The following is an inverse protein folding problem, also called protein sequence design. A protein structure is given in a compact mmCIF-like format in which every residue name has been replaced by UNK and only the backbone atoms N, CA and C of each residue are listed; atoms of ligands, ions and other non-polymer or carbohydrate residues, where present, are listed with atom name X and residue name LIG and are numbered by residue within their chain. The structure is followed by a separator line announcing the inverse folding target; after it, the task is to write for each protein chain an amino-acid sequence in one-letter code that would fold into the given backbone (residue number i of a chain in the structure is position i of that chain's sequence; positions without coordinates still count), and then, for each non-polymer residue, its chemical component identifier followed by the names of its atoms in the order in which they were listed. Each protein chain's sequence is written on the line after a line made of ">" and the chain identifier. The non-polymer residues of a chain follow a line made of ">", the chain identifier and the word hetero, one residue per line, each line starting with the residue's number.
data_IF_129236329557
#
_entry.id   IF_129236329557
#
_cell.length_a   1.000
_cell.length_b   1.000
_cell.length_c   1.000
_cell.angle_alpha   90.00
_cell.angle_beta   90.00
_cell.angle_gamma   90.00
#
_symmetry.space_group_name_H-M   'P 1'
#
loop_
_entity.id
_entity.type
_entity.pdbx_description
1 polymer ?
#
# COMPACT_ATOMS: atom_id res chain seq x y z
N UNK A 1 -15.80 19.74 7.15
CA UNK A 1 -15.78 18.78 7.61
C UNK A 1 -14.99 18.71 9.24
N UNK A 2 -13.86 18.91 8.99
CA UNK A 2 -13.37 18.62 10.39
C UNK A 2 -14.21 19.04 11.53
N UNK A 3 -14.89 19.80 11.34
CA UNK A 3 -15.94 20.02 13.12
C UNK A 3 -17.03 18.98 12.88
N UNK A 4 -17.00 18.20 12.45
CA UNK A 4 -18.33 17.01 12.57
C UNK A 4 -17.72 15.85 13.11
N UNK A 5 -16.03 15.42 12.55
CA UNK A 5 -15.95 14.09 12.83
C UNK A 5 -15.29 14.43 13.77
N UNK A 6 -14.74 15.68 14.38
CA UNK A 6 -13.87 16.01 15.70
C UNK A 6 -15.20 15.89 17.09
N UNK A 7 -16.77 15.99 16.99
CA UNK A 7 -17.73 16.12 17.24
C UNK A 7 -18.00 15.29 17.62
N UNK A 8 -18.16 13.98 16.77
CA UNK A 8 -18.61 12.94 17.10
C UNK A 8 -17.37 12.18 18.17
N UNK A 9 -16.08 12.42 17.43
CA UNK A 9 -15.09 11.61 18.72
C UNK A 9 -15.68 11.97 20.45
N UNK A 10 -15.34 13.95 20.58
CA UNK A 10 -15.17 14.65 21.68
C UNK A 10 -16.98 13.69 22.05
N UNK A 11 -17.67 13.50 21.29
CA UNK A 11 -19.28 12.89 21.99
C UNK A 11 -19.62 11.40 22.50
N UNK A 12 -17.94 10.61 22.50
CA UNK A 12 -17.92 9.46 22.49
C UNK A 12 -18.87 8.17 21.40
N UNK A 13 -19.04 8.78 20.18
CA UNK A 13 -19.93 8.24 18.94
C UNK A 13 -19.18 7.09 18.31
N UNK A 14 -19.19 6.09 18.24
CA UNK A 14 -18.66 5.28 16.68
C UNK A 14 -19.03 5.53 15.46
N UNK A 15 -18.02 5.98 14.77
CA UNK A 15 -18.32 5.65 13.27
C UNK A 15 -18.65 4.47 12.84
N UNK A 16 -19.90 4.22 12.41
CA UNK A 16 -20.15 2.91 11.61
C UNK A 16 -18.91 2.51 10.75
N UNK A 17 -19.11 0.79 10.67
CA UNK A 17 -17.39 1.02 9.61
C UNK A 17 -17.78 1.21 7.95
N UNK A 18 -16.56 2.35 7.82
CA UNK A 18 -16.59 3.10 6.74
C UNK A 18 -15.02 3.00 6.26
N UNK A 19 -14.96 2.87 5.05
CA UNK A 19 -14.15 3.18 3.95
C UNK A 19 -14.57 4.38 3.33
N UNK A 20 -14.02 5.70 3.69
CA UNK A 20 -13.49 7.09 3.19
C UNK A 20 -12.76 7.26 1.99
N UNK A 21 -13.40 7.70 1.15
CA UNK A 21 -12.76 7.96 -0.12
C UNK A 21 -12.32 9.60 -0.19
N UNK A 22 -11.27 10.06 -0.22
CA UNK A 22 -11.19 11.45 -0.11
C UNK A 22 -10.36 11.67 -1.33
N UNK A 23 -10.48 12.50 -1.98
CA UNK A 23 -10.35 13.54 -3.19
C UNK A 23 -9.79 14.96 -2.90
N UNK A 24 -9.10 15.52 -2.41
CA UNK A 24 -8.75 16.77 -1.96
C UNK A 24 -8.23 17.71 -3.50
N UNK A 25 -8.18 19.02 -3.47
CA UNK A 25 -7.91 19.32 -4.91
C UNK A 25 -6.70 20.09 -4.52
N UNK A 26 -5.56 19.06 -4.72
CA UNK A 26 -4.71 19.12 -4.71
C UNK A 26 -3.97 19.42 -3.32
N UNK A 27 -2.43 19.62 -3.19
CA UNK A 27 -1.97 19.36 -1.81
C UNK A 27 -2.53 20.08 -0.61
N UNK A 28 -3.11 21.40 -0.74
CA UNK A 28 -3.19 22.36 -0.06
C UNK A 28 -4.48 22.20 0.94
N UNK A 29 -5.49 21.28 0.33
CA UNK A 29 -6.54 20.61 0.67
C UNK A 29 -6.20 19.26 1.96
N UNK A 30 -5.06 19.09 1.85
CA UNK A 30 -4.46 18.01 2.43
C UNK A 30 -4.55 18.21 4.09
N UNK A 31 -5.28 17.61 5.04
CA UNK A 31 -5.35 17.68 6.39
C UNK A 31 -4.95 17.06 7.39
N UNK A 32 -3.85 16.47 7.52
CA UNK A 32 -3.24 15.61 8.44
C UNK A 32 -4.24 15.37 9.56
N UNK A 33 -4.40 15.65 10.42
CA UNK A 33 -5.42 15.75 11.63
C UNK A 33 -6.76 15.10 11.12
N UNK A 34 -7.47 15.62 9.80
CA UNK A 34 -8.60 15.06 10.09
C UNK A 34 -8.50 13.96 9.36
N UNK A 35 -7.55 13.19 8.51
CA UNK A 35 -7.37 11.86 8.21
C UNK A 35 -6.82 10.93 9.38
N UNK A 36 -6.12 11.44 10.48
CA UNK A 36 -6.31 10.97 11.80
C UNK A 36 -7.40 10.94 12.47
N UNK A 37 -8.24 12.33 12.38
CA UNK A 37 -9.46 11.31 12.58
C UNK A 37 -10.60 10.69 12.66
N UNK A 38 -10.16 10.20 11.28
CA UNK A 38 -11.15 9.07 10.56
C UNK A 38 -10.34 8.29 10.75
N UNK A 39 -8.73 7.72 11.01
CA UNK A 39 -8.11 6.99 11.41
C UNK A 39 -8.61 6.54 12.97
N UNK A 40 -8.63 7.17 13.57
CA UNK A 40 -9.04 6.99 15.31
C UNK A 40 -10.45 5.71 15.25
N UNK A 41 -11.24 6.11 14.20
CA UNK A 41 -12.43 5.07 14.51
C UNK A 41 -12.04 3.57 14.26
N UNK A 42 -12.36 2.66 15.13
CA UNK A 42 -11.74 1.32 15.10
C UNK A 42 -11.72 0.81 13.39
N UNK A 43 -13.19 0.90 13.07
CA UNK A 43 -13.76 0.22 11.50
C UNK A 43 -13.49 1.23 10.39
N UNK A 44 -12.60 2.04 10.33
CA UNK A 44 -12.29 2.84 9.44
C UNK A 44 -11.09 2.64 8.42
N UNK A 45 -11.30 2.92 7.21
CA UNK A 45 -10.19 3.05 5.97
C UNK A 45 -10.33 4.19 5.59
N UNK A 46 -9.50 4.71 5.07
CA UNK A 46 -9.08 5.71 4.25
C UNK A 46 -8.13 5.40 2.77
N UNK A 47 -9.06 6.15 1.52
CA UNK A 47 -8.35 6.07 0.40
C UNK A 47 -8.38 7.16 -0.36
N UNK A 48 -7.28 7.82 -0.73
CA UNK A 48 -6.89 8.89 -0.85
C UNK A 48 -6.44 9.38 -2.16
N UNK A 49 -6.63 10.33 -3.28
CA UNK A 49 -5.74 10.84 -3.93
C UNK A 49 -4.94 11.82 -3.64
N UNK A 50 -3.51 11.38 -3.40
CA UNK A 50 -2.45 11.96 -3.48
C UNK A 50 -2.02 12.94 -4.80
N UNK A 51 -2.14 14.06 -5.24
CA UNK A 51 -1.57 14.53 -6.22
C UNK A 51 -0.27 14.78 -5.83
N UNK A 52 0.84 14.07 -5.75
CA UNK A 52 1.96 14.23 -5.79
C UNK A 52 2.64 14.98 -7.01
N UNK A 53 2.04 14.68 -8.64
CA UNK A 53 3.14 15.53 -9.07
C UNK A 53 2.52 17.26 -9.05
N UNK A 54 1.89 17.22 -8.60
CA UNK A 54 1.49 18.52 -8.28
C UNK A 54 1.93 19.16 -6.88
N UNK A 55 1.93 18.66 -6.18
CA UNK A 55 3.13 19.10 -4.73
C UNK A 55 4.68 18.89 -5.00
N UNK A 56 5.17 18.24 -5.60
CA UNK A 56 6.67 17.99 -6.25
C UNK A 56 6.56 18.83 -7.29
N UNK A 57 6.18 19.68 -8.12
CA UNK A 57 5.97 20.61 -8.85
C UNK A 57 6.30 22.39 -8.39
N UNK A 58 6.11 22.31 -7.37
CA UNK A 58 5.31 23.55 -6.59
C UNK A 58 5.84 23.49 -4.72
N UNK A 59 6.75 22.57 -4.82
CA UNK A 59 7.55 22.41 -3.66
C UNK A 59 8.67 23.64 -3.44
N UNK A 60 9.54 23.65 -4.45
CA UNK A 60 10.50 24.87 -4.21
C UNK A 60 9.90 26.01 -4.18
N UNK A 61 8.78 26.91 -4.37
CA UNK A 61 8.24 28.00 -3.82
C UNK A 61 8.10 28.40 -2.91
N UNK A 62 8.17 29.53 -2.03
CA UNK A 62 8.53 29.80 -0.76
C UNK A 62 7.27 29.88 -0.59
N UNK A 63 5.61 30.47 -0.75
CA UNK A 63 4.28 30.53 -0.81
C UNK A 63 4.01 28.89 -0.62
N UNK A 64 4.18 28.19 -1.43
CA UNK A 64 3.73 26.94 -1.42
C UNK A 64 4.49 25.85 -0.53
N UNK A 65 5.50 26.52 -0.04
CA UNK A 65 6.40 25.90 0.80
C UNK A 65 5.43 25.63 2.84
N UNK A 66 5.12 27.23 2.63
CA UNK A 66 4.18 27.19 3.80
C UNK A 66 2.89 26.58 3.97
N UNK A 67 2.61 26.47 2.87
CA UNK A 67 1.21 25.91 2.68
C UNK A 67 1.18 23.96 2.88
N UNK A 68 2.26 23.27 2.22
CA UNK A 68 2.71 22.43 2.53
C UNK A 68 3.32 21.76 4.00
N UNK A 69 4.14 23.16 4.42
CA UNK A 69 4.26 22.49 6.07
C UNK A 69 3.18 22.37 6.88
N UNK A 70 2.19 23.57 6.74
CA UNK A 70 0.95 23.48 7.38
C UNK A 70 0.02 22.15 7.09
N UNK A 71 -0.17 21.93 5.69
CA UNK A 71 -0.71 21.11 5.40
C UNK A 71 -0.51 19.47 5.77
N UNK A 72 1.14 19.12 5.60
CA UNK A 72 1.38 17.69 6.51
C UNK A 72 1.97 17.94 7.95
N UNK A 73 2.00 19.02 8.21
CA UNK A 73 2.35 19.10 9.88
C UNK A 73 4.00 18.60 9.84
N UNK A 74 4.51 19.25 8.60
CA UNK A 74 5.88 19.18 8.22
C UNK A 74 7.26 20.06 8.62
N UNK A 75 8.00 20.09 9.30
CA UNK A 75 9.29 21.12 9.31
C UNK A 75 10.03 21.29 7.98
N UNK A 76 11.07 22.59 8.10
CA UNK A 76 11.60 23.28 7.13
C UNK A 76 12.75 21.76 6.50
N UNK A 77 12.89 21.31 7.53
CA UNK A 77 14.26 20.48 7.36
C UNK A 77 13.40 19.09 6.19
N UNK A 78 12.58 19.01 7.65
CA UNK A 78 11.62 17.34 6.32
C UNK A 78 11.30 18.21 4.91
N UNK A 79 11.14 19.05 4.50
CA UNK A 79 10.93 20.02 3.40
C UNK A 79 11.84 19.93 2.54
N UNK A 80 13.10 20.39 2.89
CA UNK A 80 14.11 20.69 2.25
C UNK A 80 15.05 19.56 1.75
N UNK A 81 14.80 18.60 2.49
CA UNK A 81 15.58 17.38 2.47
C UNK A 81 15.06 17.06 1.24
N UNK A 82 13.25 16.60 1.22
CA UNK A 82 13.04 16.04 0.11
C UNK A 82 13.14 16.90 -1.27
N UNK A 83 13.40 18.13 -1.12
CA UNK A 83 13.38 19.07 -2.68
C UNK A 83 15.04 19.07 -3.41
N UNK A 84 15.38 18.46 -2.50
CA UNK A 84 16.96 18.32 -2.59
C UNK A 84 17.31 17.30 -3.32
N UNK A 85 16.73 16.21 -3.21
CA UNK A 85 16.43 15.31 -4.12
C UNK A 85 16.58 15.07 -5.37
N UNK A 86 17.38 15.43 -6.59
CA UNK A 86 17.64 15.27 -7.84
C UNK A 86 16.54 14.28 -8.92
N UNK A 87 16.77 13.05 -8.14
CA UNK A 87 15.90 12.19 -8.67
C UNK A 87 14.41 12.46 -8.53
N UNK A 88 13.31 12.81 -9.61
CA UNK A 88 11.74 13.01 -9.50
C UNK A 88 11.35 11.76 -9.02
N UNK A 89 11.36 10.51 -9.35
CA UNK A 89 10.92 9.75 -9.04
C UNK A 89 11.12 8.93 -7.15
N UNK A 90 12.58 9.28 -7.06
CA UNK A 90 12.85 9.19 -5.67
C UNK A 90 12.29 10.18 -4.58
N UNK A 91 12.29 11.72 -5.13
CA UNK A 91 11.78 12.96 -4.58
C UNK A 91 9.99 12.62 -4.38
N UNK A 92 9.36 11.82 -5.30
CA UNK A 92 7.90 11.59 -5.08
C UNK A 92 7.46 10.57 -4.27
N UNK A 93 8.81 9.82 -3.96
CA UNK A 93 8.53 8.43 -2.94
C UNK A 93 8.42 8.70 -1.62
N UNK A 94 9.81 10.00 -1.66
CA UNK A 94 9.79 10.37 -0.67
C UNK A 94 9.04 11.62 -0.04
N UNK A 95 7.97 12.22 -0.89
CA UNK A 95 6.63 12.65 -0.46
C UNK A 95 5.56 12.05 0.75
N UNK A 96 5.39 10.86 -0.75
CA UNK A 96 4.49 9.38 0.00
C UNK A 96 5.13 9.11 1.09
N UNK A 97 6.48 8.74 1.76
CA UNK A 97 7.04 8.75 2.74
C UNK A 97 6.48 9.41 3.96
N UNK A 98 6.78 10.54 3.62
CA UNK A 98 6.24 11.98 4.20
C UNK A 98 5.06 12.00 5.01
N UNK A 99 3.53 11.40 3.60
CA UNK A 99 2.59 11.43 4.04
C UNK A 99 1.92 10.52 5.50
N UNK A 100 2.80 8.96 4.89
CA UNK A 100 2.69 8.10 5.59
C UNK A 100 2.92 8.17 6.95
N UNK A 101 4.78 8.72 7.03
CA UNK A 101 5.35 9.21 8.59
C UNK A 101 4.35 10.17 9.14
N UNK A 102 3.38 11.11 8.93
CA UNK A 102 3.11 12.12 9.41
C UNK A 102 1.69 11.45 10.09
N UNK A 103 1.34 11.37 9.54
CA UNK A 103 -0.13 10.27 9.74
C UNK A 103 0.10 9.21 10.86
N UNK A 104 1.51 8.40 10.49
CA UNK A 104 1.39 7.20 11.68
C UNK A 104 1.58 7.79 13.15
N UNK A 105 2.86 9.01 12.86
CA UNK A 105 3.58 9.39 13.80
C UNK A 105 2.14 10.44 14.83
N UNK A 106 1.20 10.83 13.99
CA UNK A 106 -0.04 11.38 14.18
C UNK A 106 -1.06 10.62 15.35
N UNK A 107 -1.76 9.33 14.62
CA UNK A 107 -1.94 8.55 14.95
C UNK A 107 -1.41 7.69 16.57
N UNK A 108 -0.30 7.62 16.76
CA UNK A 108 0.57 7.14 18.03
C UNK A 108 0.53 7.93 19.16
N UNK A 109 0.94 9.34 18.62
CA UNK A 109 0.35 10.60 19.32
C UNK A 109 -1.14 10.49 20.40
N UNK A 110 -2.04 10.56 19.30
CA UNK A 110 -3.15 10.04 19.80
C UNK A 110 -3.64 9.27 20.80
N UNK A 111 -2.40 8.68 21.05
CA UNK A 111 -2.57 7.03 22.24
C UNK A 111 -2.91 6.09 21.35
N UNK A 112 -2.63 6.00 19.86
CA UNK A 112 -2.64 4.78 18.96
C UNK A 112 -1.10 3.83 19.17
N UNK A 113 -0.45 4.52 19.96
CA UNK A 113 1.01 3.68 20.49
C UNK A 113 0.84 2.17 19.70
N UNK A 114 1.93 1.77 19.12
CA UNK A 114 1.75 0.35 18.75
C UNK A 114 1.09 -0.24 17.85
N UNK A 115 -0.10 0.28 17.08
CA UNK A 115 -1.46 0.49 16.80
C UNK A 115 -0.50 -0.32 14.89
N UNK A 116 -0.94 -1.11 14.36
CA UNK A 116 -0.40 -1.62 13.57
C UNK A 116 -1.03 -0.61 11.83
N UNK A 117 -0.77 -0.14 11.62
CA UNK A 117 -1.28 0.92 10.24
C UNK A 117 -0.71 0.24 9.25
N UNK A 118 -1.21 -0.54 7.86
CA UNK A 118 -1.10 -1.01 6.89
C UNK A 118 -1.22 -0.08 5.74
N UNK A 119 -0.28 0.14 4.79
CA UNK A 119 -0.33 0.69 3.64
C UNK A 119 -0.43 0.41 2.26
N UNK A 120 -1.10 0.94 1.37
CA UNK A 120 -0.46 0.41 -0.20
C UNK A 120 -0.69 1.49 -0.67
N UNK A 121 -0.46 1.95 -1.63
CA UNK A 121 0.13 2.95 -2.74
C UNK A 121 -0.01 2.54 -4.00
N UNK A 122 -1.26 2.90 -4.91
CA UNK A 122 -0.94 2.82 -6.36
C UNK A 122 -0.32 3.89 -7.50
N UNK A 123 0.43 3.82 -7.97
CA UNK A 123 0.40 5.14 -8.88
C UNK A 123 -0.14 5.36 -9.96
N UNK A 124 0.03 6.51 -10.61
CA UNK A 124 -1.07 6.71 -11.71
C UNK A 124 -0.42 7.81 -12.27
N UNK A 125 -0.17 7.25 -13.67
CA UNK A 125 0.41 7.88 -14.71
C UNK A 125 0.08 8.41 -15.85
N UNK A 126 0.36 9.85 -16.30
CA UNK A 126 -0.73 10.08 -17.41
C UNK A 126 0.33 10.05 -19.02
N UNK A 127 -0.67 10.37 -19.72
CA UNK A 127 0.17 10.08 -21.25
C UNK A 127 1.67 10.30 -21.17
N UNK A 128 2.53 11.07 -20.51
CA UNK A 128 4.03 11.49 -20.73
C UNK A 128 4.30 10.24 -20.18
N UNK A 129 4.17 9.53 -19.27
CA UNK A 129 4.55 9.01 -18.18
C UNK A 129 5.04 8.95 -16.71
N UNK A 130 4.94 10.25 -16.72
CA UNK A 130 4.95 10.77 -15.06
C UNK A 130 3.85 10.77 -14.49
N UNK A 131 4.07 10.76 -13.51
CA UNK A 131 3.64 10.42 -12.31
C UNK A 131 2.72 11.86 -11.72
N UNK A 132 1.11 11.32 -12.11
CA UNK A 132 0.76 12.19 -11.65
C UNK A 132 -0.07 12.38 -9.99
N UNK A 133 -0.42 11.26 -9.48
CA UNK A 133 -0.59 10.73 -8.13
C UNK A 133 -0.53 9.51 -7.65
N UNK A 134 -0.88 9.30 -6.08
CA UNK A 134 -1.16 7.92 -5.54
C UNK A 134 -2.36 7.75 -5.13
N UNK A 135 -2.98 6.37 -5.35
CA UNK A 135 -4.09 6.62 -4.49
C UNK A 135 -3.67 5.56 -3.18
N UNK A 136 -3.54 6.05 -2.28
CA UNK A 136 -3.04 5.58 -1.03
C UNK A 136 -4.50 4.99 -0.12
N UNK A 137 -3.78 4.23 0.09
CA UNK A 137 -5.40 3.12 1.10
C UNK A 137 -4.40 3.22 2.33
N UNK A 138 -5.11 3.39 3.56
CA UNK A 138 -4.92 3.44 4.91
C UNK A 138 -6.13 1.58 5.39
N UNK A 139 -5.19 1.12 5.98
CA UNK A 139 -6.17 0.15 6.96
C UNK A 139 -5.66 -0.62 8.43
N UNK A 140 -6.44 -0.67 9.15
CA UNK A 140 -5.91 -1.77 10.14
C UNK A 140 -6.55 -2.99 9.91
N UNK A 141 -6.76 -3.38 9.05
CA UNK A 141 -7.33 -4.46 9.04
C UNK A 141 -6.62 -4.92 7.78
N UNK A 142 -5.67 -6.37 7.97
CA UNK A 142 -4.79 -7.55 7.35
C UNK A 142 -5.66 -7.80 6.19
N UNK A 143 -6.92 -7.92 6.40
CA UNK A 143 -8.00 -8.14 5.07
C UNK A 143 -8.14 -7.31 4.03
N UNK A 144 -8.19 -5.74 4.92
CA UNK A 144 -7.85 -4.66 3.89
C UNK A 144 -7.12 -4.56 2.99
N UNK A 145 -6.40 -5.04 4.08
CA UNK A 145 -4.91 -4.08 2.90
C UNK A 145 -5.23 -5.85 2.13
N UNK A 146 -5.24 -7.30 2.04
CA UNK A 146 -5.39 -8.05 1.28
C UNK A 146 -6.31 -7.42 0.10
N UNK A 147 -7.38 -7.21 0.26
CA UNK A 147 -8.61 -6.78 -0.93
C UNK A 147 -7.86 -5.76 -1.51
N UNK A 148 -7.56 -4.91 -0.76
CA UNK A 148 -7.24 -3.71 -1.81
C UNK A 148 -5.90 -4.22 -2.93
N UNK A 149 -4.72 -4.97 -2.51
CA UNK A 149 -3.81 -5.35 -2.95
C UNK A 149 -4.25 -5.80 -4.22
N UNK A 150 -5.46 -7.09 -3.81
CA UNK A 150 -5.92 -7.62 -4.93
C UNK A 150 -6.61 -6.79 -6.09
N UNK A 151 -7.01 -5.62 -5.55
CA UNK A 151 -8.31 -4.58 -6.46
C UNK A 151 -7.12 -3.92 -7.43
N UNK A 152 -6.26 -3.49 -7.04
CA UNK A 152 -4.91 -2.85 -7.25
C UNK A 152 -3.94 -3.44 -8.31
N UNK A 153 -4.27 -4.92 -8.06
CA UNK A 153 -3.46 -6.33 -9.21
C UNK A 153 -4.37 -6.25 -10.05
N UNK A 154 -5.38 -6.22 -10.11
CA UNK A 154 -6.29 -6.71 -11.16
C UNK A 154 -6.10 -5.58 -12.55
N UNK A 155 -5.65 -4.01 -12.12
CA UNK A 155 -5.29 -2.97 -12.15
C UNK A 155 -4.03 -2.78 -13.23
N UNK A 156 -3.44 -2.94 -12.25
CA UNK A 156 -2.03 -2.73 -12.78
C UNK A 156 -1.25 -3.74 -13.75
N UNK A 157 -1.45 -5.04 -13.60
CA UNK A 157 -1.15 -6.24 -13.99
C UNK A 157 0.23 -6.43 -14.01
N UNK A 158 1.21 -6.07 -13.23
CA UNK A 158 2.80 -6.29 -13.88
C UNK A 158 2.81 -6.14 -12.27
N UNK A 159 2.21 -6.16 -11.17
CA UNK A 159 2.99 -6.30 -9.79
C UNK A 159 3.74 -4.64 -9.19
N UNK A 160 4.10 -4.02 -10.16
CA UNK A 160 4.46 -3.03 -9.98
C UNK A 160 3.83 -1.47 -8.91
N UNK A 161 2.07 -1.73 -8.93
CA UNK A 161 0.83 -1.07 -8.58
C UNK A 161 0.91 0.04 -9.09
N UNK A 162 1.08 0.14 -10.34
CA UNK A 162 0.80 0.88 -11.21
C UNK A 162 0.00 1.23 -12.35
N UNK A 163 -0.66 2.18 -12.98
CA UNK A 163 -1.86 2.52 -13.87
C UNK A 163 -0.89 3.67 -14.58
N UNK A 164 -0.95 3.12 -16.12
CA UNK A 164 -0.21 4.41 -17.01
C UNK A 164 -1.40 4.80 -17.95
N UNK A 165 -1.98 5.53 -18.48
CA UNK A 165 -2.37 6.06 -19.54
C UNK A 165 -1.42 6.37 -20.83
N UNK A 166 0.06 6.09 -20.79
CA UNK A 166 0.46 6.08 -22.11
C UNK A 166 0.50 4.67 -22.86
N UNK A 167 -0.24 4.82 -23.69
CA UNK A 167 -0.35 4.12 -24.85
C UNK A 167 -1.77 2.97 -24.14
N UNK A 168 -2.79 3.27 -23.26
CA UNK A 168 -3.75 2.86 -22.69
C UNK A 168 -4.86 2.76 -24.05
N UNK A 169 -5.63 2.14 -24.49
CA UNK A 169 -6.89 1.92 -25.18
C UNK A 169 -7.83 1.26 -24.82
N UNK A 170 -8.89 1.23 -24.14
CA UNK A 170 -10.14 0.25 -23.61
C UNK A 170 -10.75 -0.68 -24.29
N UNK A 171 -10.49 -0.44 -26.10
CA UNK A 171 -10.82 -1.18 -26.89
C UNK A 171 -9.51 -2.05 -27.33
N UNK A 172 -8.45 -2.01 -26.90
CA UNK A 172 -7.12 -2.54 -27.06
C UNK A 172 -6.87 -3.97 -26.25
N UNK A 173 -7.23 -5.14 -26.34
CA UNK A 173 -6.70 -6.32 -25.70
C UNK A 173 -5.11 -6.26 -25.78
N UNK A 174 -4.59 -6.40 -24.69
CA UNK A 174 -3.06 -6.63 -24.88
C UNK A 174 -2.55 -7.97 -24.52
N UNK A 175 -1.55 -8.15 -25.46
CA UNK A 175 -0.81 -9.23 -25.39
C UNK A 175 -0.57 -10.29 -23.81
N UNK A 176 -0.24 -9.28 -22.91
CA UNK A 176 -0.24 -9.28 -21.70
C UNK A 176 -1.84 -9.81 -20.58
N UNK A 177 -2.85 -9.31 -21.49
CA UNK A 177 -3.98 -9.87 -21.49
C UNK A 177 -4.47 -11.62 -21.51
N UNK A 178 -3.18 -12.46 -22.62
CA UNK A 178 -3.28 -13.56 -22.78
C UNK A 178 -2.14 -14.06 -22.14
N UNK A 179 -1.25 -13.43 -21.46
CA UNK A 179 -0.31 -14.01 -20.57
C UNK A 179 -0.65 -14.72 -19.95
N UNK A 180 -0.62 -15.80 -19.22
CA UNK A 180 -1.27 -16.55 -18.02
C UNK A 180 -1.38 -15.51 -16.99
N UNK A 181 -2.15 -15.45 -16.08
CA UNK A 181 -2.21 -14.23 -15.09
C UNK A 181 -1.18 -15.05 -13.84
N UNK A 182 -0.26 -15.78 -14.27
CA UNK A 182 1.30 -16.57 -13.22
C UNK A 182 2.17 -16.30 -13.58
N UNK A 183 2.84 -15.62 -14.37
CA UNK A 183 4.21 -15.25 -15.44
C UNK A 183 5.08 -14.92 -13.43
N UNK A 184 4.37 -13.70 -12.84
CA UNK A 184 5.29 -13.79 -10.97
C UNK A 184 5.27 -14.85 -10.37
N UNK A 185 4.69 -16.15 -10.59
CA UNK A 185 4.09 -17.13 -9.31
C UNK A 185 5.88 -17.43 -9.32
N UNK A 186 6.65 -17.85 -10.62
CA UNK A 186 8.16 -18.45 -9.59
C UNK A 186 9.00 -16.96 -9.21
N UNK A 187 8.83 -15.89 -9.57
CA UNK A 187 9.51 -14.69 -9.27
C UNK A 187 9.53 -14.27 -7.66
N UNK A 188 7.60 -14.76 -7.12
CA UNK A 188 7.44 -14.44 -5.89
C UNK A 188 7.98 -16.02 -5.17
N UNK A 189 7.81 -17.22 -5.66
CA UNK A 189 8.46 -18.57 -5.17
C UNK A 189 9.83 -18.20 -4.61
N UNK A 190 10.60 -17.62 -5.86
CA UNK A 190 12.31 -17.23 -5.11
C UNK A 190 12.12 -16.23 -3.86
N UNK A 191 11.91 -15.25 -4.05
CA UNK A 191 11.57 -14.23 -3.13
C UNK A 191 11.28 -15.32 -1.31
N UNK A 192 10.10 -16.05 -1.35
CA UNK A 192 9.36 -16.52 0.06
C UNK A 192 10.68 -17.77 0.13
N UNK A 193 10.85 -18.37 -0.62
CA UNK A 193 11.96 -19.61 -0.50
C UNK A 193 13.38 -19.03 0.03
N UNK A 194 13.92 -17.75 -0.43
CA UNK A 194 15.03 -17.19 0.21
C UNK A 194 14.81 -16.49 1.18
N UNK A 195 13.67 -15.92 1.65
CA UNK A 195 13.51 -15.03 3.18
C UNK A 195 13.04 -16.58 3.93
N UNK A 196 12.61 -18.01 3.96
CA UNK A 196 12.16 -18.64 4.77
C UNK A 196 13.29 -20.15 4.60
N UNK A 197 14.45 -19.89 3.68
CA UNK A 197 15.43 -21.26 3.79
C UNK A 197 15.91 -21.50 5.30
N UNK A 198 15.84 -22.65 5.35
CA UNK A 198 16.01 -23.56 6.58
C UNK A 198 15.07 -23.26 8.14
N UNK A 199 13.69 -22.57 7.49
CA UNK A 199 12.79 -22.43 8.58
C UNK A 199 11.99 -23.66 8.32
N UNK A 200 11.27 -23.56 9.77
CA UNK A 200 9.62 -24.57 9.49
C UNK A 200 8.82 -23.40 9.94
N UNK A 201 7.88 -23.02 9.24
CA UNK A 201 6.50 -21.70 9.72
C UNK A 201 5.17 -22.30 8.98
N UNK A 202 4.20 -21.94 9.33
CA UNK A 202 3.00 -21.62 8.65
C UNK A 202 2.13 -21.51 7.43
N UNK A 203 1.42 -22.14 6.72
CA UNK A 203 1.26 -21.45 5.44
C UNK A 203 0.93 -19.49 5.67
N UNK A 204 0.04 -19.63 6.74
CA UNK A 204 -0.65 -18.09 6.66
C UNK A 204 0.24 -17.01 7.36
N UNK A 205 1.93 -17.75 7.98
CA UNK A 205 3.12 -16.76 8.08
C UNK A 205 3.76 -16.60 6.51
N UNK A 206 3.70 -17.25 5.78
CA UNK A 206 4.20 -17.13 4.58
C UNK A 206 3.17 -16.35 3.63
N UNK A 207 1.62 -16.40 3.53
CA UNK A 207 0.81 -15.49 3.38
C UNK A 207 1.04 -13.95 3.81
N UNK A 208 0.98 -14.28 5.20
CA UNK A 208 1.41 -12.49 6.04
C UNK A 208 2.85 -12.17 5.37
N UNK A 209 3.65 -12.51 5.22
CA UNK A 209 5.16 -12.58 4.88
C UNK A 209 4.71 -11.48 3.13
N UNK A 210 4.10 -12.24 2.52
CA UNK A 210 3.77 -12.02 1.00
C UNK A 210 2.80 -10.85 1.09
N UNK A 211 1.89 -10.77 1.66
CA UNK A 211 0.93 -9.39 1.84
C UNK A 211 1.72 -8.51 2.27
N UNK A 212 2.62 -8.38 3.47
CA UNK A 212 3.89 -7.07 4.39
C UNK A 212 4.71 -6.93 3.31
N UNK A 213 5.51 -7.86 2.95
CA UNK A 213 6.71 -7.54 2.53
C UNK A 213 7.61 -7.74 1.34
N UNK A 214 6.27 -7.75 0.39
CA UNK A 214 6.55 -8.14 -1.20
C UNK A 214 5.52 -7.45 -1.88
N UNK A 215 5.77 -6.72 -3.19
CA UNK A 215 4.44 -6.41 -4.35
C UNK A 215 3.64 -6.99 -4.47
N UNK A 216 3.64 -8.78 -4.57
CA UNK A 216 3.39 -9.76 -5.03
C UNK A 216 1.67 -9.66 -3.79
N UNK A 217 1.14 -9.90 -4.77
CA UNK A 217 -0.85 -11.42 -3.81
C UNK A 217 -0.59 -12.52 -3.89
N UNK A 218 -0.58 -12.75 -2.57
CA UNK A 218 -0.53 -14.62 -2.38
C UNK A 218 -1.80 -15.28 -3.18
N UNK A 219 -1.09 -16.02 -3.43
CA UNK A 219 -1.90 -17.37 -4.41
C UNK A 219 -0.89 -18.43 -3.83
N UNK A 220 -1.83 -19.53 -3.51
CA UNK A 220 -1.46 -20.90 -3.00
C UNK A 220 -0.28 -21.90 -4.01
N UNK A 221 -0.22 -21.62 -5.31
CA UNK A 221 0.44 -21.97 -6.52
C UNK A 221 2.06 -21.38 -6.81
N UNK A 222 2.07 -20.39 -5.32
CA UNK A 222 3.60 -20.38 -5.32
C UNK A 222 4.41 -21.62 -4.59
N UNK A 223 3.04 -21.59 -3.66
CA UNK A 223 3.76 -23.45 -2.43
C UNK A 223 3.93 -24.30 -3.35
N UNK A 224 3.07 -24.62 -4.61
CA UNK A 224 2.92 -25.13 -4.99
C UNK A 224 4.14 -25.74 -6.16
N UNK A 225 4.20 -24.49 -6.91
CA UNK A 225 6.24 -23.99 -7.46
C UNK A 225 6.73 -24.74 -6.69
N UNK A 226 7.31 -24.34 -5.04
CA UNK A 226 8.27 -24.84 -4.48
C UNK A 226 8.34 -26.17 -4.62
N UNK A 227 6.82 -26.26 -4.36
CA UNK A 227 7.32 -28.14 -3.82
C UNK A 227 7.63 -29.17 -4.77
N UNK A 228 7.16 -28.39 -6.16
CA UNK A 228 7.44 -29.57 -7.33
C UNK A 228 8.62 -29.12 -7.92
N UNK A 229 9.67 -28.18 -6.94
CA UNK A 229 10.86 -28.36 -7.13
C UNK A 229 11.77 -28.37 -5.98
N UNK A 230 11.05 -29.55 -5.19
CA UNK A 230 11.26 -29.94 -3.98
C UNK A 230 12.45 -29.16 -2.93
N UNK A 231 12.17 -27.38 -3.09
CA UNK A 231 12.27 -26.25 -2.17
C UNK A 231 11.47 -26.70 -1.34
N UNK A 232 10.37 -27.44 -0.58
CA UNK A 232 10.09 -27.35 0.43
C UNK A 232 9.18 -28.69 0.48
N UNK A 233 8.86 -29.12 1.65
CA UNK A 233 8.54 -30.21 2.22
C UNK A 233 7.08 -29.90 3.39
N UNK A 234 5.63 -30.22 2.92
CA UNK A 234 5.17 -30.11 3.85
C UNK A 234 4.83 -30.83 5.20
N UNK A 235 4.84 -30.50 6.28
CA UNK A 235 4.43 -31.81 7.13
C UNK A 235 3.34 -32.32 8.17
N UNK A 236 2.45 -31.12 7.08
CA UNK A 236 0.82 -31.38 7.89
C UNK A 236 0.37 -32.12 7.02
N UNK A 237 -0.44 -33.73 7.52
CA UNK A 237 -1.34 -34.27 6.65
C UNK A 237 -2.13 -33.37 5.98
N UNK A 238 -1.96 -33.28 4.39
CA UNK A 238 -3.07 -33.02 3.64
C UNK A 238 -3.98 -34.08 2.87
N UNK A 239 -5.50 -33.74 2.54
CA UNK A 239 -6.15 -34.90 2.20
C UNK A 239 -6.06 -34.84 0.65
N UNK A 240 -5.17 -34.29 -0.29
CA UNK A 240 -4.82 -33.90 -1.34
C UNK A 240 -3.49 -33.16 -2.08
N UNK A 241 -2.22 -33.74 -2.73
CA UNK A 241 -1.43 -33.26 -3.30
C UNK A 241 -1.22 -31.20 -3.58
N UNK A 242 -0.29 -30.86 -3.18
CA UNK A 242 -0.30 -29.18 -3.46
C UNK A 242 -1.83 -28.54 -3.19
N UNK A 243 -1.95 -28.58 -1.73
CA UNK A 243 -3.31 -28.05 -0.99
C UNK A 243 -2.29 -27.85 0.06
N UNK A 244 -2.94 -26.47 1.06
CA UNK A 244 -2.06 -26.26 1.70
C UNK A 244 -3.02 -25.26 2.34
N UNK A 245 -3.93 -26.12 3.57
CA UNK A 245 -4.41 -25.31 4.81
C UNK A 245 -3.09 -24.17 5.30
N UNK A 246 -4.07 -22.89 6.01
CA UNK A 246 -3.65 -21.76 6.65
C UNK A 246 -2.26 -22.16 7.87
N UNK A 247 -3.10 -23.05 8.36
CA UNK A 247 -2.19 -24.24 9.28
C UNK A 247 -1.09 -24.91 9.32
N UNK A 248 -1.09 -25.12 8.09
CA UNK A 248 -0.27 -26.15 7.44
C UNK A 248 1.48 -25.26 7.79
N UNK A 249 1.82 -27.09 8.41
CA UNK A 249 3.20 -26.09 8.84
C UNK A 249 4.15 -26.62 7.74
N UNK A 250 5.23 -25.91 7.02
CA UNK A 250 5.64 -25.66 5.70
C UNK A 250 7.45 -26.09 6.17
N UNK A 251 8.20 -26.83 5.58
CA UNK A 251 9.51 -26.63 5.94
C UNK A 251 10.50 -26.51 4.49
N UNK A 252 11.19 -25.34 4.66
CA UNK A 252 12.15 -24.80 3.76
C UNK A 252 13.42 -25.92 3.83
N UNK A 253 13.95 -26.31 3.07
CA UNK A 253 15.18 -26.80 2.33
C UNK A 253 16.33 -25.95 2.76
#
# INVERSE_FOLDING_TARGET
>A
MSNQIQRLRQNGYNLAPTMAFIDPFGYSDIRIQVLVDILNFRKCELLITYMVGFLDRFASDMLNKEIIKKSFLASDTELNEIIEINDVNKRKEAWLRLLITKIKNRLENDGNKGLTLYTSAFCVRDRTNNIMYYLVHFTKSLKGLEVMKESMWKVGREGEYTFSDFGYDPNQTSILDYATDKIWIPALAKIVYEHFTTKTVTASDIERYVLLNTPYIWRKETLAHLERSDKIKVLTKRSREFTYPNDAFIQFA
#
